data_IF_351222295992
#
_entry.id   IF_351222295992
#
_cell.length_a   1.000
_cell.length_b   1.000
_cell.length_c   1.000
_cell.angle_alpha   90.00
_cell.angle_beta   90.00
_cell.angle_gamma   90.00
#
_symmetry.space_group_name_H-M   'P 1'
#
loop_
_entity.id
_entity.type
_entity.pdbx_description
1 polymer ?
#
# COMPACT_ATOMS: atom_id res chain seq x y z
N UNK A 1 -46.48 9.85 26.13
CA UNK A 1 -46.26 10.57 24.89
C UNK A 1 -45.56 12.24 24.99
N UNK A 2 -44.50 12.47 24.81
CA UNK A 2 -43.35 11.85 24.51
C UNK A 2 -41.97 12.55 25.18
N UNK A 3 -40.95 11.28 25.78
CA UNK A 3 -39.84 12.39 25.61
C UNK A 3 -38.76 13.21 24.57
N UNK A 4 -38.23 14.29 24.38
CA UNK A 4 -36.85 14.70 24.16
C UNK A 4 -36.19 14.75 24.59
N UNK A 5 -35.25 13.73 23.99
CA UNK A 5 -33.85 13.83 24.81
C UNK A 5 -33.09 15.03 23.71
N UNK A 6 -32.47 15.93 24.19
CA UNK A 6 -31.65 17.16 23.23
C UNK A 6 -30.54 16.33 23.79
N UNK A 7 -29.72 15.46 22.93
CA UNK A 7 -28.68 14.96 22.43
C UNK A 7 -27.58 16.27 21.93
N UNK A 8 -26.78 17.02 22.48
CA UNK A 8 -25.75 17.71 22.06
C UNK A 8 -24.83 17.27 21.11
N UNK A 9 -24.58 17.80 19.99
CA UNK A 9 -23.75 17.74 18.95
C UNK A 9 -22.64 17.88 19.30
N UNK A 10 -21.95 16.44 19.71
CA UNK A 10 -20.47 16.19 20.09
C UNK A 10 -19.92 15.47 18.55
N UNK A 11 -19.47 16.80 17.88
CA UNK A 11 -18.38 16.30 16.92
C UNK A 11 -17.10 15.64 17.51
N UNK A 12 -16.93 13.92 16.91
CA UNK A 12 -15.56 13.78 17.65
C UNK A 12 -15.45 13.35 16.15
N UNK A 13 -14.77 14.76 15.76
CA UNK A 13 -13.12 15.18 14.46
C UNK A 13 -12.53 13.37 15.37
N UNK A 14 -12.37 12.76 14.92
CA UNK A 14 -11.27 11.42 15.04
C UNK A 14 -10.50 12.02 14.28
N UNK A 15 -9.79 13.21 13.67
CA UNK A 15 -8.36 12.87 13.59
C UNK A 15 -7.61 12.84 14.48
N UNK A 16 -6.80 11.38 14.34
CA UNK A 16 -5.66 11.36 14.22
C UNK A 16 -5.37 10.69 13.19
N UNK A 17 -4.88 11.30 12.22
CA UNK A 17 -3.93 10.61 10.93
C UNK A 17 -2.15 11.02 11.65
N UNK A 18 -2.16 10.15 11.89
CA UNK A 18 -0.14 9.82 12.33
C UNK A 18 0.09 9.15 11.35
N UNK A 19 -0.27 9.37 9.76
CA UNK A 19 0.36 8.53 8.15
C UNK A 19 1.37 8.89 8.50
N UNK A 20 2.71 8.61 9.28
CA UNK A 20 4.05 9.27 8.83
C UNK A 20 4.59 8.64 8.27
N UNK A 21 5.53 9.18 7.21
CA UNK A 21 5.93 8.65 5.90
C UNK A 21 5.13 7.73 4.93
N UNK A 22 4.60 8.69 3.33
CA UNK A 22 4.52 8.33 2.14
C UNK A 22 5.31 8.36 1.41
N UNK A 23 6.18 7.07 1.08
CA UNK A 23 7.44 6.87 0.04
C UNK A 23 6.54 5.90 -1.05
N UNK A 24 6.81 6.99 -2.50
CA UNK A 24 6.16 6.31 -3.45
C UNK A 24 7.07 5.96 -4.23
N UNK A 25 6.68 4.31 -5.16
CA UNK A 25 7.81 4.32 -5.91
C UNK A 25 7.42 3.74 -7.30
N UNK A 26 8.26 4.27 -8.26
CA UNK A 26 7.76 4.00 -9.77
C UNK A 26 8.00 2.55 -9.97
N UNK A 27 6.88 1.72 -10.73
CA UNK A 27 7.88 0.80 -11.85
C UNK A 27 7.49 1.25 -13.32
N UNK A 28 8.79 1.60 -13.70
CA UNK A 28 8.83 1.76 -15.58
C UNK A 28 8.47 0.38 -16.75
N UNK A 29 8.63 0.95 -17.70
CA UNK A 29 8.07 0.20 -18.63
C UNK A 29 9.57 -0.31 -18.98
N UNK A 30 10.60 -0.19 -18.92
CA UNK A 30 11.78 -1.00 -18.65
C UNK A 30 12.59 -1.37 -17.28
N UNK A 31 11.91 -1.46 -15.93
CA UNK A 31 11.56 -1.89 -14.85
C UNK A 31 11.42 -3.29 -15.08
N UNK A 32 12.10 -4.16 -14.42
CA UNK A 32 11.98 -5.92 -13.92
C UNK A 32 11.22 -5.85 -12.34
N UNK A 33 11.77 -4.82 -11.26
CA UNK A 33 11.46 -4.87 -10.27
C UNK A 33 11.55 -3.77 -9.77
N UNK A 34 10.90 -3.28 -8.92
CA UNK A 34 11.03 -2.04 -7.88
C UNK A 34 11.10 -2.45 -6.79
N UNK A 35 11.60 -2.19 -5.41
CA UNK A 35 11.26 -1.84 -4.01
C UNK A 35 11.28 -0.33 -3.44
N UNK A 36 10.66 -0.68 -2.37
CA UNK A 36 10.57 0.23 -1.67
C UNK A 36 11.67 0.22 -0.75
N UNK A 37 11.85 0.98 0.08
CA UNK A 37 13.12 1.59 1.21
C UNK A 37 12.78 0.39 2.18
N UNK A 38 13.29 -0.30 2.97
CA UNK A 38 12.90 -1.12 4.17
C UNK A 38 11.90 -0.24 5.02
N UNK A 39 11.51 -0.82 5.68
CA UNK A 39 10.49 -0.14 7.08
C UNK A 39 10.75 -1.08 7.72
N UNK A 40 11.21 -0.69 9.11
CA UNK A 40 11.12 -1.45 10.56
C UNK A 40 10.72 -1.22 11.19
N UNK A 41 9.66 -2.07 11.33
CA UNK A 41 8.65 -1.50 12.39
C UNK A 41 8.60 -1.69 13.63
N UNK A 42 7.47 -1.23 14.32
CA UNK A 42 7.73 -1.53 16.18
C UNK A 42 5.57 -2.49 16.40
N UNK A 43 6.23 -2.58 17.08
CA UNK A 43 4.41 -3.75 17.97
C UNK A 43 3.38 -2.99 17.44
N UNK A 44 3.39 -1.32 17.34
CA UNK A 44 2.27 -0.55 17.11
C UNK A 44 1.71 -0.01 16.03
N UNK A 45 2.75 -0.18 14.81
CA UNK A 45 2.75 0.30 13.52
C UNK A 45 1.90 -1.08 12.56
N UNK A 46 1.27 -0.11 11.70
CA UNK A 46 0.66 -1.14 10.66
C UNK A 46 1.12 -0.32 9.82
N UNK A 47 1.88 -1.71 8.78
CA UNK A 47 2.40 -1.45 7.04
C UNK A 47 0.88 -1.86 6.14
N UNK A 48 0.50 -0.42 5.87
CA UNK A 48 -0.39 -0.16 5.08
C UNK A 48 -0.04 0.24 3.39
N UNK A 49 0.00 -0.28 2.25
CA UNK A 49 0.08 -0.34 0.98
C UNK A 49 -0.84 0.27 -0.06
N UNK A 50 -0.76 0.98 -1.26
CA UNK A 50 -1.61 1.48 -2.00
C UNK A 50 -0.80 0.94 -3.49
N UNK A 51 -1.18 0.12 -4.67
CA UNK A 51 -0.21 -0.17 -5.83
C UNK A 51 -1.61 0.13 -7.11
N UNK A 52 -1.10 0.95 -7.91
CA UNK A 52 -1.87 1.18 -9.26
C UNK A 52 -1.05 0.94 -10.18
N UNK A 53 -1.79 0.19 -11.32
CA UNK A 53 -0.88 -0.64 -12.43
C UNK A 53 -1.74 0.99 -13.19
N UNK A 54 -0.58 1.44 -14.59
CA UNK A 54 -0.36 2.42 -15.13
C UNK A 54 -1.85 2.24 -16.81
N UNK A 55 -2.06 2.93 -16.96
CA UNK A 55 -2.98 3.00 -17.81
C UNK A 55 -2.32 2.55 -19.31
N UNK A 56 -1.13 2.54 -19.15
CA UNK A 56 -0.63 2.09 -20.48
C UNK A 56 0.19 1.01 -20.68
N UNK A 57 0.00 0.24 -19.08
CA UNK A 57 0.48 -1.25 -19.23
C UNK A 57 -0.31 -1.91 -19.78
N UNK A 58 1.10 -3.33 -20.85
CA UNK A 58 0.15 -3.65 -21.38
C UNK A 58 0.47 -5.23 -21.15
N UNK A 59 1.09 -5.71 -19.80
CA UNK A 59 1.07 -6.89 -18.72
C UNK A 59 0.63 -6.52 -17.34
N UNK A 60 0.61 -7.61 -17.11
CA UNK A 60 0.27 -7.50 -15.79
C UNK A 60 1.08 -7.11 -14.90
N UNK A 61 0.73 -6.28 -13.50
CA UNK A 61 1.73 -5.98 -12.81
C UNK A 61 1.61 -6.71 -11.78
N UNK A 62 2.54 -7.37 -11.00
CA UNK A 62 2.80 -8.00 -9.59
C UNK A 62 3.04 -7.28 -8.66
N UNK A 63 2.57 -7.48 -7.32
CA UNK A 63 2.62 -6.84 -6.29
C UNK A 63 3.14 -7.53 -5.30
N UNK A 64 4.27 -7.59 -4.24
CA UNK A 64 4.47 -8.59 -2.94
C UNK A 64 4.00 -7.55 -1.43
N UNK A 65 4.10 -8.37 -0.72
CA UNK A 65 4.33 -7.09 1.00
C UNK A 65 5.23 -8.59 1.09
N UNK A 66 6.84 -8.12 1.55
CA UNK A 66 7.31 -8.82 2.16
C UNK A 66 7.85 -8.20 3.61
N UNK A 67 7.37 -9.77 4.46
CA UNK A 67 7.92 -9.22 6.02
C UNK A 67 9.03 -10.47 6.66
N UNK A 68 10.29 -9.46 7.01
CA UNK A 68 11.43 -10.29 7.40
C UNK A 68 11.63 -11.27 6.24
N UNK A 69 11.87 -10.51 5.07
CA UNK A 69 12.60 -11.25 4.04
C UNK A 69 11.33 -12.76 3.31
N UNK A 70 10.36 -12.52 3.98
CA UNK A 70 9.57 -13.79 2.86
C UNK A 70 8.24 -12.84 2.85
N UNK A 71 7.50 -13.25 1.48
CA UNK A 71 6.14 -12.50 0.75
C UNK A 71 4.59 -13.34 1.58
N UNK A 72 4.36 -12.13 2.54
CA UNK A 72 3.09 -12.37 2.92
C UNK A 72 1.86 -11.92 2.37
N UNK A 73 1.87 -11.41 1.30
CA UNK A 73 0.76 -11.13 0.49
C UNK A 73 1.32 -11.07 -1.31
N UNK A 74 0.73 -11.35 -1.94
CA UNK A 74 0.95 -11.40 -3.66
C UNK A 74 -0.20 -10.72 -4.26
N UNK A 75 -0.04 -10.21 -5.59
CA UNK A 75 -1.54 -10.12 -6.48
C UNK A 75 -0.85 -9.90 -7.61
N UNK A 76 -1.84 -9.65 -8.51
CA UNK A 76 -1.89 -9.33 -9.66
C UNK A 76 -2.50 -8.01 -9.89
N UNK A 77 -2.15 -7.02 -11.03
CA UNK A 77 -3.20 -5.83 -11.54
C UNK A 77 -3.36 -6.17 -12.87
N UNK A 78 -4.47 -5.68 -13.45
CA UNK A 78 -4.37 -5.27 -15.06
C UNK A 78 -4.27 -3.38 -15.14
N UNK A 79 -4.49 -3.20 -16.34
CA UNK A 79 -3.86 -1.98 -16.73
C UNK A 79 -5.52 -1.40 -16.38
N UNK A 80 -5.04 -0.03 -15.23
CA UNK A 80 -5.82 0.90 -14.38
C UNK A 80 -6.71 -0.01 -13.16
N UNK A 81 -5.88 -1.22 -12.79
CA UNK A 81 -6.50 -1.44 -11.84
C UNK A 81 -5.20 -1.50 -10.53
N UNK A 82 -6.26 -1.13 -9.15
CA UNK A 82 -5.91 -1.01 -8.40
C UNK A 82 -5.78 -1.91 -6.98
N UNK A 83 -5.09 -1.93 -6.33
CA UNK A 83 -5.39 -2.63 -4.63
C UNK A 83 -4.50 -1.74 -3.75
N UNK A 84 -5.27 -1.73 -2.49
CA UNK A 84 -4.22 -1.66 -1.22
C UNK A 84 -4.87 -2.25 -0.08
N UNK A 85 -4.26 -2.43 0.82
CA UNK A 85 -4.69 -3.19 2.39
C UNK A 85 -3.24 -3.01 3.25
N UNK A 86 -3.50 -2.97 4.58
CA UNK A 86 -2.67 -3.40 5.61
C UNK A 86 -2.49 -4.23 6.63
N UNK A 87 -1.42 -4.89 6.53
CA UNK A 87 -0.86 -5.63 7.37
C UNK A 87 -1.01 -5.74 9.09
N UNK A 88 -1.13 -6.86 9.78
CA UNK A 88 -1.35 -6.68 10.95
C UNK A 88 -0.22 -6.48 11.76
N UNK A 89 -0.63 -5.40 12.60
CA UNK A 89 0.60 -4.63 13.65
C UNK A 89 1.44 -5.63 14.02
N UNK A 90 2.81 -5.36 14.10
CA UNK A 90 3.57 -6.32 14.96
C UNK A 90 4.98 -5.88 14.19
N UNK A 91 6.41 -6.60 14.78
CA UNK A 91 7.37 -5.91 14.42
C UNK A 91 8.01 -6.69 13.53
N UNK A 92 8.55 -5.95 12.76
CA UNK A 92 9.39 -6.69 11.52
C UNK A 92 9.69 -5.56 10.69
N UNK A 93 10.47 -6.13 9.22
CA UNK A 93 11.57 -5.16 8.36
C UNK A 93 9.94 -5.80 7.37
N UNK A 94 9.33 -4.75 6.71
CA UNK A 94 8.76 -4.96 5.31
C UNK A 94 8.87 -3.97 4.57
N UNK A 95 8.98 -4.89 3.38
CA UNK A 95 8.96 -4.05 1.83
C UNK A 95 7.71 -4.53 1.02
N UNK A 96 7.33 -3.46 0.24
CA UNK A 96 6.61 -3.46 -1.21
C UNK A 96 7.30 -3.68 -2.00
N UNK A 97 6.97 -4.74 -3.15
CA UNK A 97 7.59 -4.93 -4.15
C UNK A 97 6.72 -4.39 -5.51
N UNK A 98 7.20 -4.13 -6.27
CA UNK A 98 6.74 -4.02 -7.79
C UNK A 98 7.29 -4.77 -8.72
N UNK A 99 6.86 -5.79 -9.56
CA UNK A 99 7.32 -6.52 -10.70
C UNK A 99 6.79 -6.45 -12.17
N UNK A 100 7.53 -6.65 -12.45
CA UNK A 100 6.79 -6.56 -14.50
C UNK A 100 7.41 -8.36 -14.59
N UNK A 101 6.54 -8.85 -15.02
CA UNK A 101 6.67 -10.04 -15.41
C UNK A 101 7.08 -10.40 -16.92
N UNK A 102 7.12 -9.89 -17.48
CA UNK A 102 7.58 -9.71 -19.25
C UNK A 102 8.42 -8.01 -19.22
N UNK A 103 9.63 -8.34 -19.22
CA UNK A 103 10.47 -6.98 -19.97
C UNK A 103 10.58 -6.88 -21.29
N UNK A 104 9.87 -5.73 -21.87
CA UNK A 104 11.01 -5.51 -23.06
C UNK A 104 10.14 -4.33 -23.97
N UNK A 105 10.24 -3.04 -24.13
CA UNK A 105 9.81 -1.95 -24.96
C UNK A 105 8.65 -1.56 -24.77
N UNK A 106 7.18 -2.50 -24.36
CA UNK A 106 6.11 -2.18 -24.17
C UNK A 106 5.53 -3.01 -22.46
N UNK A 107 6.60 -3.06 -21.83
CA UNK A 107 6.24 -3.72 -20.19
C UNK A 107 5.24 -2.80 -19.31
N UNK A 108 4.84 -3.59 -18.51
CA UNK A 108 4.20 -3.04 -17.71
C UNK A 108 4.44 -1.75 -16.57
N UNK A 109 3.47 -0.83 -16.50
CA UNK A 109 4.03 0.43 -15.42
C UNK A 109 3.27 0.27 -14.11
N UNK A 110 3.61 1.16 -12.80
CA UNK A 110 2.80 1.06 -11.60
C UNK A 110 2.76 2.09 -10.85
N UNK A 111 2.95 2.50 -9.85
CA UNK A 111 3.19 3.41 -8.52
C UNK A 111 2.47 2.25 -7.84
N UNK A 112 3.77 2.51 -6.43
CA UNK A 112 3.58 1.88 -5.50
C UNK A 112 3.52 2.93 -3.93
N UNK A 113 2.85 2.89 -3.16
CA UNK A 113 2.79 4.12 -2.16
C UNK A 113 2.79 3.11 -0.52
N UNK A 114 3.74 3.22 0.14
CA UNK A 114 3.49 2.84 1.81
C UNK A 114 2.75 3.77 2.81
N UNK A 115 2.07 3.55 3.09
CA UNK A 115 1.67 4.59 4.15
C UNK A 115 1.65 3.37 5.90
N UNK A 116 2.78 4.26 6.57
CA UNK A 116 2.63 3.62 8.06
C UNK A 116 1.35 4.53 9.29
N UNK A 117 0.40 3.32 9.78
CA UNK A 117 -0.40 3.87 10.50
C UNK A 117 -0.20 3.65 12.05
N UNK A 118 -0.34 4.29 12.98
CA UNK A 118 -0.09 4.33 14.03
C UNK A 118 -1.73 4.20 14.98
N UNK A 119 -1.81 2.98 15.85
CA UNK A 119 -2.66 3.29 17.01
C UNK A 119 -2.70 4.07 17.66
#
# INVERSE_FOLDING_TARGET
MKKVIMTALGSLLLLSQTAHASEGMTLGKQDRIVFSQAYNLDKYTYFGWDVQAGQDTRYYVQYEIVKNGKVVKTGYLRKGETANGMEPKGPGEYLLVLKCQNGYSQGCSATGNVVLAME
#
